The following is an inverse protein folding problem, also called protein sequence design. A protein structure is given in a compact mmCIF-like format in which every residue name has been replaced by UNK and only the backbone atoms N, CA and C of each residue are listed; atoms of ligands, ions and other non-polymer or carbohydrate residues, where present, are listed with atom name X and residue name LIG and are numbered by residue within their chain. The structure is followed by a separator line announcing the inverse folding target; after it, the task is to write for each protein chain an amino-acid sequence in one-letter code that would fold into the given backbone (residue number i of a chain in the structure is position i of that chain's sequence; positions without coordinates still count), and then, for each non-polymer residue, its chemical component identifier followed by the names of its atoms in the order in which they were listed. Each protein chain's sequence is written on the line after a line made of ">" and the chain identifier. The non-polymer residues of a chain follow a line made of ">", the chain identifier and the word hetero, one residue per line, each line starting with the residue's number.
data_IF_584166842531
#
_entry.id   IF_584166842531
#
_cell.length_a   1.000
_cell.length_b   1.000
_cell.length_c   1.000
_cell.angle_alpha   90.00
_cell.angle_beta   90.00
_cell.angle_gamma   90.00
#
_symmetry.space_group_name_H-M   'P 1'
#
loop_
_entity.id
_entity.type
_entity.pdbx_description
1 polymer ?
#
# COMPACT_ATOMS: atom_id res chain seq x y z
N UNK A 1 29.61 -6.48 -13.16
CA UNK A 1 28.62 -7.29 -12.44
C UNK A 1 27.95 -6.91 -11.12
N UNK A 2 29.01 -7.79 -10.45
CA UNK A 2 28.64 -7.03 -9.03
C UNK A 2 28.23 -5.27 -8.53
N UNK A 3 28.96 -4.45 -9.14
CA UNK A 3 28.87 -3.07 -9.67
C UNK A 3 27.28 -2.65 -10.05
N UNK A 4 26.93 -3.82 -10.86
CA UNK A 4 25.88 -3.31 -11.82
C UNK A 4 24.48 -3.53 -11.02
N UNK A 5 24.47 -4.94 -10.45
CA UNK A 5 23.93 -5.27 -9.64
C UNK A 5 23.47 -4.56 -7.96
N UNK A 6 24.47 -4.04 -7.09
CA UNK A 6 24.62 -3.42 -6.60
C UNK A 6 23.82 -1.58 -6.61
N UNK A 7 24.04 -0.77 -7.82
CA UNK A 7 23.69 0.60 -8.20
C UNK A 7 22.60 0.19 -8.39
N UNK A 8 21.69 -1.34 -9.28
CA UNK A 8 20.39 -1.55 -9.86
C UNK A 8 19.61 -1.46 -8.35
N UNK A 9 20.10 -2.19 -7.28
CA UNK A 9 19.41 -2.64 -6.24
C UNK A 9 19.19 -1.06 -4.98
N UNK A 10 19.92 -0.53 -5.06
CA UNK A 10 20.26 0.95 -4.50
C UNK A 10 19.39 1.56 -4.76
N UNK A 11 19.44 2.19 -6.70
CA UNK A 11 18.17 2.89 -7.67
C UNK A 11 16.99 1.93 -6.96
N UNK A 12 16.25 1.13 -7.52
CA UNK A 12 15.30 0.63 -6.75
C UNK A 12 14.86 0.19 -5.35
N UNK A 13 15.43 0.49 -4.27
CA UNK A 13 15.39 0.98 -3.01
C UNK A 13 15.31 2.63 -2.90
N UNK A 14 15.96 3.42 -3.19
CA UNK A 14 15.74 4.41 -3.65
C UNK A 14 14.04 5.04 -3.47
N UNK A 15 13.95 4.49 -5.17
CA UNK A 15 12.48 4.73 -5.63
C UNK A 15 11.37 4.23 -4.63
N UNK A 16 11.60 3.07 -4.23
CA UNK A 16 10.95 2.34 -3.64
C UNK A 16 10.19 3.38 -2.15
N UNK A 17 11.28 3.77 -1.47
CA UNK A 17 11.58 4.49 -0.35
C UNK A 17 10.45 6.19 -0.61
N UNK A 18 11.22 6.78 -1.65
CA UNK A 18 10.45 7.88 -2.14
C UNK A 18 8.80 7.58 -2.72
N UNK A 19 8.94 6.68 -3.80
CA UNK A 19 7.40 6.20 -3.27
C UNK A 19 6.42 6.37 -2.05
N UNK A 20 6.47 5.06 -1.08
CA UNK A 20 6.64 5.10 -0.20
C UNK A 20 5.89 6.50 0.94
N UNK A 21 6.77 7.05 0.81
CA UNK A 21 6.80 8.58 1.07
C UNK A 21 5.79 9.44 0.63
N UNK A 22 5.92 9.21 -0.83
CA UNK A 22 4.83 10.27 -1.36
C UNK A 22 3.19 9.43 -1.32
N UNK A 23 3.24 8.12 -1.45
CA UNK A 23 2.28 7.71 -1.05
C UNK A 23 1.38 7.75 0.43
N UNK A 24 2.30 7.78 1.94
CA UNK A 24 2.36 8.43 2.70
C UNK A 24 1.55 9.82 3.18
N UNK A 25 2.50 10.79 2.15
CA UNK A 25 2.01 12.29 2.36
C UNK A 25 0.25 12.21 1.68
N UNK A 26 0.17 12.03 0.31
CA UNK A 26 -0.93 11.47 -0.20
C UNK A 26 -2.05 10.86 0.26
N UNK A 27 -2.21 10.09 1.20
CA UNK A 27 -2.67 9.32 2.03
C UNK A 27 -3.17 10.39 3.19
N UNK A 28 -1.93 10.84 3.68
CA UNK A 28 -2.31 11.64 5.05
C UNK A 28 -2.91 12.88 4.43
N UNK A 29 -2.96 13.86 3.37
CA UNK A 29 -3.65 14.89 3.21
C UNK A 29 -4.54 14.64 2.56
N UNK A 30 -5.28 13.47 1.98
CA UNK A 30 -6.63 13.06 1.34
C UNK A 30 -7.66 12.23 2.49
N UNK A 31 -7.03 11.68 3.07
CA UNK A 31 -7.41 10.82 4.32
C UNK A 31 -8.63 11.53 5.18
N UNK A 32 -8.55 13.39 5.02
CA UNK A 32 -9.40 14.02 5.76
C UNK A 32 -10.97 14.03 4.79
N UNK A 33 -10.60 14.33 3.73
CA UNK A 33 -11.72 14.26 2.43
C UNK A 33 -12.59 13.22 2.57
N UNK A 34 -12.54 12.13 3.23
CA UNK A 34 -13.07 11.22 2.93
C UNK A 34 -13.25 10.53 4.43
N UNK A 35 -12.84 10.95 5.53
CA UNK A 35 -12.75 9.76 6.82
C UNK A 35 -12.80 10.72 7.95
N UNK A 36 -13.85 10.92 9.06
CA UNK A 36 -13.53 11.20 9.94
C UNK A 36 -12.75 10.37 11.05
N UNK A 37 -12.08 11.30 11.46
CA UNK A 37 -10.53 10.42 12.44
C UNK A 37 -11.32 10.75 13.50
N UNK A 38 -10.91 10.19 14.56
CA UNK A 38 -11.54 10.83 16.14
C UNK A 38 -10.20 11.05 16.67
N UNK A 39 -9.04 11.14 16.28
CA UNK A 39 -7.80 12.05 16.51
C UNK A 39 -6.56 12.39 15.63
N UNK A 40 -5.62 12.96 15.78
CA UNK A 40 -4.81 13.12 14.87
C UNK A 40 -3.69 12.06 14.40
N UNK A 41 -3.49 11.37 16.18
CA UNK A 41 -2.94 9.88 16.13
C UNK A 41 -3.35 8.58 15.15
N UNK A 42 -4.64 8.52 15.50
CA UNK A 42 -5.18 7.65 14.56
C UNK A 42 -5.39 8.08 12.97
N UNK A 43 -5.10 9.52 12.26
CA UNK A 43 -5.05 9.40 11.12
C UNK A 43 -3.46 9.09 10.68
N UNK A 44 -2.36 9.47 12.00
CA UNK A 44 -1.27 9.25 11.27
C UNK A 44 -0.89 7.79 11.41
N UNK A 45 -1.26 6.60 12.18
CA UNK A 45 -1.24 5.51 11.75
C UNK A 45 -2.31 4.98 10.61
N UNK A 46 -3.37 5.70 10.49
CA UNK A 46 -4.01 5.18 9.02
C UNK A 46 -3.06 5.16 7.97
N UNK A 47 -2.98 6.09 7.97
CA UNK A 47 -1.91 6.41 6.53
C UNK A 47 -0.78 6.14 6.72
N UNK A 48 -0.24 5.64 7.39
CA UNK A 48 1.28 4.92 7.83
C UNK A 48 0.89 3.47 7.27
N UNK A 49 -0.01 2.94 8.01
CA UNK A 49 -0.45 1.34 7.63
C UNK A 49 -1.26 1.21 6.22
N UNK A 50 -1.55 2.01 5.64
CA UNK A 50 -2.29 2.27 4.18
C UNK A 50 -1.05 2.40 3.14
N UNK A 51 0.11 3.24 3.42
CA UNK A 51 1.38 3.50 2.58
C UNK A 51 1.92 2.47 2.64
N UNK A 52 2.02 1.76 4.19
CA UNK A 52 3.05 0.65 4.09
C UNK A 52 2.60 -0.79 3.39
N UNK A 53 1.24 -0.93 3.58
CA UNK A 53 1.08 -2.01 2.33
C UNK A 53 0.47 -2.11 1.19
N UNK A 54 0.46 -0.68 0.31
CA UNK A 54 0.42 -0.27 -1.12
C UNK A 54 1.85 -0.67 -1.41
N UNK A 55 2.63 0.29 -0.33
CA UNK A 55 4.40 -0.22 -0.43
C UNK A 55 4.72 -2.12 -0.83
N UNK A 56 4.61 -2.60 0.21
CA UNK A 56 4.77 -3.84 0.01
C UNK A 56 4.00 -4.33 -1.36
N UNK A 57 2.50 -4.73 -1.71
CA UNK A 57 2.07 -5.02 -2.55
C UNK A 57 2.75 -4.87 -3.98
N UNK A 58 2.87 -3.57 -4.04
CA UNK A 58 3.92 -2.87 -5.08
C UNK A 58 5.32 -3.78 -5.53
N UNK A 59 5.85 -4.06 -4.64
CA UNK A 59 6.97 -4.15 -4.39
C UNK A 59 6.83 -5.86 -4.94
N UNK A 60 6.23 -6.55 -3.87
CA UNK A 60 5.74 -7.85 -4.79
C UNK A 60 5.25 -8.25 -6.11
N UNK A 61 4.38 -7.10 -6.51
CA UNK A 61 4.25 -7.17 -7.97
C UNK A 61 5.26 -6.57 -8.85
N UNK A 62 6.11 -6.05 -8.45
CA UNK A 62 7.65 -5.51 -8.96
C UNK A 62 8.32 -6.45 -9.39
N UNK A 63 8.67 -7.73 -8.55
CA UNK A 63 9.30 -8.33 -8.59
C UNK A 63 9.12 -9.65 -9.06
N UNK A 64 7.57 -9.96 -9.30
CA UNK A 64 6.78 -11.07 -9.59
C UNK A 64 6.63 -11.20 -11.24
N UNK A 65 5.91 -9.58 -11.33
CA UNK A 65 5.03 -9.24 -12.67
C UNK A 65 6.28 -9.21 -13.80
N UNK A 66 7.36 -9.24 -13.83
CA UNK A 66 8.26 -8.83 -15.02
C UNK A 66 8.17 -10.48 -15.44
N UNK A 67 8.41 -11.32 -14.59
CA UNK A 67 9.06 -12.89 -14.73
C UNK A 67 7.72 -13.79 -15.15
N UNK A 68 6.62 -13.07 -14.46
CA UNK A 68 5.37 -14.04 -15.45
C UNK A 68 4.92 -13.48 -16.41
N UNK A 69 5.07 -12.42 -17.13
CA UNK A 69 5.06 -11.60 -18.19
C UNK A 69 6.08 -12.22 -19.59
N UNK A 70 7.38 -12.65 -18.85
CA UNK A 70 8.18 -13.31 -20.28
C UNK A 70 7.91 -15.02 -19.99
N UNK A 71 7.62 -15.71 -19.09
CA UNK A 71 6.61 -16.94 -19.37
C UNK A 71 5.45 -17.36 -19.84
N UNK A 72 4.54 -16.40 -19.02
CA UNK A 72 3.39 -16.52 -19.62
C UNK A 72 2.21 -15.83 -19.88
N UNK A 73 2.97 -15.06 -20.53
CA UNK A 73 2.57 -13.47 -21.60
C UNK A 73 1.59 -12.74 -20.58
N UNK A 74 1.71 -11.31 -21.13
CA UNK A 74 0.92 -10.05 -20.75
C UNK A 74 -0.87 -10.16 -19.59
N UNK A 75 -1.30 -10.48 -20.44
CA UNK A 75 -2.94 -11.26 -20.31
C UNK A 75 -3.14 -12.07 -18.83
N UNK A 76 -1.92 -12.94 -18.47
CA UNK A 76 -2.12 -13.79 -17.70
C UNK A 76 -1.24 -13.36 -16.63
N UNK A 77 -0.18 -12.62 -16.72
CA UNK A 77 0.53 -12.07 -15.84
C UNK A 77 -0.45 -10.61 -15.32
N UNK A 78 -1.17 -10.03 -15.92
CA UNK A 78 -1.97 -9.00 -15.63
C UNK A 78 -3.15 -9.38 -14.14
N UNK A 79 -3.71 -10.80 -14.96
CA UNK A 79 -4.74 -11.51 -14.29
C UNK A 79 -4.32 -12.07 -13.15
N UNK A 80 -2.80 -12.54 -12.96
CA UNK A 80 -2.28 -12.95 -11.50
C UNK A 80 -2.08 -11.66 -10.54
N UNK A 81 -1.65 -10.69 -11.12
CA UNK A 81 -1.10 -9.30 -10.65
C UNK A 81 -2.66 -9.14 -9.93
N UNK A 82 -3.70 -8.92 -10.70
CA UNK A 82 -5.27 -8.43 -9.82
C UNK A 82 -5.13 -9.43 -9.12
N UNK A 83 -5.40 -10.60 -8.75
CA UNK A 83 -5.66 -11.64 -7.70
C UNK A 83 -4.82 -11.37 -6.56
N UNK A 84 -3.33 -11.28 -6.93
CA UNK A 84 -2.82 -11.10 -5.54
C UNK A 84 -2.97 -9.50 -5.03
N UNK A 85 -3.37 -8.39 -5.85
CA UNK A 85 -4.06 -6.92 -5.23
C UNK A 85 -5.41 -7.15 -4.14
N UNK A 86 -6.17 -8.17 -5.52
CA UNK A 86 -7.99 -8.49 -4.57
C UNK A 86 -7.36 -9.19 -3.09
N UNK A 87 -6.60 -10.11 -3.40
CA UNK A 87 -6.07 -11.37 -2.01
C UNK A 87 -5.32 -9.84 -0.69
N UNK A 88 -4.25 -9.41 -1.26
CA UNK A 88 -4.02 -8.36 -0.21
C UNK A 88 -4.74 -7.43 0.27
N UNK A 89 -5.60 -6.74 -0.61
CA UNK A 89 -6.83 -5.82 -0.19
C UNK A 89 -7.08 -6.24 1.17
N UNK A 90 -8.40 -7.76 0.88
CA UNK A 90 -8.50 -8.13 2.15
C UNK A 90 -8.02 -8.63 2.92
N UNK A 91 -7.21 -8.93 3.37
CA UNK A 91 -6.05 -8.94 4.45
C UNK A 91 -5.49 -7.78 5.07
N UNK A 92 -5.45 -6.73 3.81
CA UNK A 92 -5.46 -4.82 4.75
C UNK A 92 -6.73 -4.47 5.30
N UNK A 93 -7.63 -5.02 4.76
CA UNK A 93 -9.14 -4.30 5.31
C UNK A 93 -9.23 -4.89 6.79
N UNK A 94 -8.95 -6.72 6.60
CA UNK A 94 -9.11 -7.50 7.78
C UNK A 94 -8.21 -6.84 9.00
N UNK A 95 -6.61 -6.59 8.85
CA UNK A 95 -5.93 -5.72 9.45
C UNK A 95 -6.65 -4.63 10.00
N UNK A 96 -6.95 -3.52 9.37
CA UNK A 96 -7.04 -2.04 9.80
C UNK A 96 -8.51 -2.71 10.74
N UNK A 97 -8.95 -3.83 10.57
CA UNK A 97 -10.60 -3.80 11.36
C UNK A 97 -9.94 -4.23 12.90
N UNK A 98 -9.00 -4.96 13.10
CA UNK A 98 -8.39 -5.66 13.87
C UNK A 98 -7.46 -4.17 14.77
N UNK A 99 -6.79 -3.47 14.53
CA UNK A 99 -6.22 -2.37 14.67
C UNK A 99 -7.59 -1.21 14.94
N UNK A 100 -8.96 -1.82 14.98
CA UNK A 100 -10.13 -0.27 15.14
C UNK A 100 -10.42 -1.06 16.19
N UNK A 101 -10.81 -2.33 16.38
CA UNK A 101 -11.55 -3.11 17.15
C UNK A 101 -10.18 -2.65 18.62
N UNK A 102 -9.63 -2.76 18.51
CA UNK A 102 -8.20 -2.68 19.47
C UNK A 102 -8.26 -1.81 20.02
N UNK A 103 -8.88 -0.60 19.44
CA UNK A 103 -8.89 0.85 20.31
C UNK A 103 -7.93 1.84 19.67
N UNK A 104 -6.94 1.27 18.84
CA UNK A 104 -5.32 1.85 17.96
C UNK A 104 -5.75 3.03 17.60
N UNK A 105 -6.80 2.46 16.41
CA UNK A 105 -7.21 3.86 15.71
C UNK A 105 -9.01 3.85 15.94
N UNK A 106 -9.34 5.30 16.18
CA UNK A 106 -10.31 5.51 16.23
C UNK A 106 -10.70 6.52 14.94
N UNK A 107 -11.55 5.91 14.02
CA UNK A 107 -12.57 5.94 12.96
C UNK A 107 -13.72 6.46 13.61
N UNK A 108 -14.30 7.44 12.88
CA UNK A 108 -15.70 7.96 12.65
C UNK A 108 -15.76 7.92 11.34
N UNK A 109 -17.39 7.50 11.30
CA UNK A 109 -17.76 7.76 9.63
C UNK A 109 -18.06 9.20 9.59
N UNK A 110 -17.83 9.96 8.66
CA UNK A 110 -18.31 11.26 8.94
C UNK A 110 -19.92 11.21 8.60
N UNK A 111 -20.80 11.84 9.49
CA UNK A 111 -21.93 11.63 9.20
C UNK A 111 -22.81 12.89 7.87
N UNK A 112 -23.00 11.95 6.99
CA UNK A 112 -23.70 12.01 5.78
C UNK A 112 -24.35 13.46 6.12
N UNK A 113 -24.18 14.67 5.57
CA UNK A 113 -25.02 15.89 5.65
C UNK A 113 -25.89 15.90 4.64
N UNK A 114 -27.31 15.47 5.17
CA UNK A 114 -28.54 14.96 4.31
C UNK A 114 -28.94 16.84 3.75
#
# INVERSE_FOLDING_TARGET
>A
MLMDVSSALISTGTMFVIGSVVLFLIYYFTSPLYTEYGDKRSRLYYSLFNALYFSIVLAILFLILPSLSESSGMLISLAIGLVIILASTLVHVYAINVLVRRGIIKIKQKRRIR
#
